data_IF_728931950326
#
_entry.id   IF_728931950326
#
_cell.length_a   1.000
_cell.length_b   1.000
_cell.length_c   1.000
_cell.angle_alpha   90.00
_cell.angle_beta   90.00
_cell.angle_gamma   90.00
#
_symmetry.space_group_name_H-M   'P 1'
#
loop_
_entity.id
_entity.type
_entity.pdbx_description
1 polymer ?
#
# COMPACT_ATOMS: atom_id res chain seq x y z
N UNK A 1 -2.44 -22.03 -1.50
CA UNK A 1 -1.68 -21.28 -2.47
C UNK A 1 -1.28 -20.38 -2.07
N UNK A 2 0.06 -19.43 -1.98
CA UNK A 2 0.57 -18.54 -1.61
C UNK A 2 0.10 -17.15 -1.82
N UNK A 3 -0.03 -16.31 -0.76
CA UNK A 3 -0.82 -15.40 -1.43
C UNK A 3 -0.91 -14.09 -2.36
N UNK A 4 0.95 -14.08 -2.18
CA UNK A 4 1.53 -13.32 -3.55
C UNK A 4 1.35 -14.23 -5.12
N UNK A 5 1.01 -15.49 -5.07
CA UNK A 5 1.25 -16.50 -6.21
C UNK A 5 -0.85 -16.07 -6.81
N UNK A 6 -1.74 -15.97 -5.99
CA UNK A 6 -3.43 -15.56 -6.09
C UNK A 6 -3.42 -14.53 -6.53
N UNK A 7 -2.62 -13.31 -6.10
CA UNK A 7 -2.62 -11.86 -6.68
C UNK A 7 -2.01 -11.23 -8.07
N UNK A 8 -0.60 -11.93 -8.49
CA UNK A 8 -0.66 -12.22 -9.48
C UNK A 8 -0.84 -12.81 -10.08
N UNK A 9 -1.93 -14.21 -10.45
CA UNK A 9 -3.09 -14.30 -11.29
C UNK A 9 -4.28 -13.40 -11.28
N UNK A 10 -4.47 -12.74 -10.40
CA UNK A 10 -5.84 -11.88 -10.64
C UNK A 10 -5.59 -10.75 -11.07
N UNK A 11 -4.35 -10.19 -11.44
CA UNK A 11 -3.41 -8.97 -11.95
C UNK A 11 -3.27 -9.23 -13.40
N UNK A 12 -3.06 -10.89 -14.09
CA UNK A 12 -3.45 -11.45 -15.02
C UNK A 12 -4.88 -11.42 -15.75
N UNK A 13 -5.72 -11.60 -14.98
CA UNK A 13 -7.25 -11.49 -14.79
C UNK A 13 -7.73 -9.93 -15.05
N UNK A 14 -7.28 -9.29 -14.64
CA UNK A 14 -7.73 -7.86 -14.77
C UNK A 14 -7.12 -7.26 -16.09
N UNK A 15 -6.11 -7.39 -16.48
CA UNK A 15 -5.56 -7.35 -17.88
C UNK A 15 -6.10 -7.69 -19.07
N UNK A 16 -6.40 -9.02 -18.65
CA UNK A 16 -7.18 -9.31 -19.91
C UNK A 16 -8.58 -9.00 -19.73
N UNK A 17 -9.15 -8.18 -19.02
CA UNK A 17 -10.46 -7.39 -18.64
C UNK A 17 -11.17 -6.37 -19.51
N UNK A 18 -9.80 -5.62 -19.39
CA UNK A 18 -9.49 -4.19 -19.90
C UNK A 18 -9.67 -3.99 -20.78
N UNK A 19 -10.68 -3.40 -21.32
CA UNK A 19 -11.48 -3.58 -23.06
C UNK A 19 -10.60 -2.19 -23.76
N UNK A 20 -10.19 -1.43 -23.39
CA UNK A 20 -9.45 -0.36 -23.67
C UNK A 20 -7.86 -1.00 -24.42
N UNK A 21 -7.19 -1.85 -23.69
CA UNK A 21 -5.67 -2.25 -23.95
C UNK A 21 -5.48 -3.35 -24.82
N UNK A 22 -5.05 -3.13 -26.15
CA UNK A 22 -4.32 -4.26 -26.71
C UNK A 22 -3.81 -4.58 -25.55
N UNK A 23 -4.26 -6.23 -25.17
CA UNK A 23 -3.19 -7.13 -23.92
C UNK A 23 -2.23 -7.36 -25.06
N UNK A 24 -1.11 -6.82 -24.57
CA UNK A 24 0.35 -6.86 -25.71
C UNK A 24 0.92 -8.44 -25.00
N UNK A 25 0.23 -9.35 -25.94
CA UNK A 25 0.41 -10.65 -25.45
C UNK A 25 1.80 -11.38 -24.99
N UNK A 26 2.86 -10.31 -25.33
CA UNK A 26 4.30 -10.13 -24.29
C UNK A 26 4.15 -10.16 -22.88
N UNK A 27 3.26 -9.17 -22.45
CA UNK A 27 3.09 -8.42 -21.17
C UNK A 27 2.80 -9.92 -20.15
N UNK A 28 1.31 -10.44 -20.88
CA UNK A 28 0.53 -11.67 -20.30
C UNK A 28 1.75 -12.67 -20.08
N UNK A 29 2.57 -12.80 -21.06
CA UNK A 29 3.14 -13.79 -20.95
C UNK A 29 4.24 -13.46 -20.11
N UNK A 30 4.93 -12.58 -19.83
CA UNK A 30 6.09 -12.25 -19.01
C UNK A 30 5.67 -12.62 -17.61
N UNK A 31 4.22 -11.93 -16.99
CA UNK A 31 4.16 -12.23 -16.12
C UNK A 31 3.01 -13.78 -15.60
N UNK A 32 3.05 -14.34 -16.22
CA UNK A 32 2.94 -16.02 -16.69
C UNK A 32 3.94 -16.98 -15.71
N UNK A 33 5.06 -16.38 -17.10
CA UNK A 33 6.66 -16.69 -16.57
C UNK A 33 6.76 -16.74 -15.06
N UNK A 34 7.09 -15.38 -14.95
CA UNK A 34 7.07 -14.90 -13.43
C UNK A 34 6.65 -15.95 -12.73
N UNK A 35 5.42 -15.78 -12.29
CA UNK A 35 4.67 -16.94 -11.87
C UNK A 35 4.84 -18.67 -11.95
N UNK A 36 4.78 -18.92 -13.24
CA UNK A 36 5.92 -20.04 -13.24
C UNK A 36 6.96 -20.16 -12.33
N UNK A 37 7.43 -19.30 -12.62
CA UNK A 37 9.44 -19.01 -11.86
C UNK A 37 9.15 -19.36 -10.28
N UNK A 38 7.70 -18.56 -9.42
CA UNK A 38 7.32 -18.72 -8.19
C UNK A 38 7.32 -19.96 -8.06
N UNK A 39 5.98 -20.71 -8.21
CA UNK A 39 6.01 -21.53 -8.42
C UNK A 39 6.78 -22.98 -8.27
N UNK A 40 8.06 -22.79 -8.84
CA UNK A 40 8.96 -23.57 -9.18
C UNK A 40 10.03 -23.39 -7.62
N UNK A 41 10.42 -22.40 -7.42
CA UNK A 41 10.96 -21.77 -6.49
C UNK A 41 10.60 -21.17 -5.67
N UNK A 42 10.49 -21.33 -4.69
CA UNK A 42 9.70 -21.14 -2.97
C UNK A 42 11.06 -19.64 -2.88
N UNK A 43 11.85 -19.66 -2.95
CA UNK A 43 13.10 -19.03 -2.57
C UNK A 43 12.83 -17.50 -3.17
N UNK A 44 12.46 -17.74 -4.61
CA UNK A 44 12.07 -16.38 -5.53
C UNK A 44 10.49 -15.29 -4.60
N UNK A 45 10.17 -16.14 -3.80
CA UNK A 45 8.85 -15.71 -3.04
C UNK A 45 9.63 -14.52 -2.05
N UNK A 46 10.55 -15.15 -1.89
CA UNK A 46 11.17 -14.30 -0.28
C UNK A 46 11.78 -12.81 -1.06
N UNK A 47 12.41 -13.04 -1.89
CA UNK A 47 13.36 -12.25 -2.77
C UNK A 47 11.98 -10.51 -3.18
N UNK A 48 10.90 -11.47 -4.18
CA UNK A 48 9.57 -10.57 -3.95
C UNK A 48 8.81 -10.16 -2.81
N UNK A 49 9.24 -10.31 -1.46
CA UNK A 49 8.75 -10.00 -0.48
C UNK A 49 9.88 -8.57 0.01
N UNK A 50 10.91 -9.14 -0.24
CA UNK A 50 11.67 -8.19 0.51
C UNK A 50 11.75 -6.79 -0.68
N UNK A 51 11.58 -7.07 -1.44
CA UNK A 51 11.07 -5.77 -2.45
C UNK A 51 9.93 -5.08 -2.33
N UNK A 52 8.94 -5.16 -2.01
CA UNK A 52 7.84 -4.93 -1.73
C UNK A 52 7.94 -4.16 -0.35
N UNK A 53 8.99 -4.82 0.64
CA UNK A 53 9.05 -4.25 1.96
C UNK A 53 9.76 -3.26 1.45
N UNK A 54 11.09 -3.17 0.71
CA UNK A 54 11.91 -1.87 0.57
C UNK A 54 10.53 -0.50 0.06
N UNK A 55 9.90 -1.27 -0.98
CA UNK A 55 8.98 -0.17 -1.72
C UNK A 55 8.19 0.26 -0.54
N UNK A 56 7.51 -0.31 0.30
CA UNK A 56 6.97 0.31 1.44
C UNK A 56 7.32 0.79 2.36
N UNK A 57 8.60 0.45 2.88
CA UNK A 57 9.26 1.54 3.55
C UNK A 57 9.78 2.97 3.13
N UNK A 58 9.72 3.14 1.84
CA UNK A 58 10.49 4.23 0.54
C UNK A 58 8.77 5.17 0.82
N UNK A 59 7.76 4.22 0.68
CA UNK A 59 6.59 5.06 0.53
C UNK A 59 5.93 5.72 2.15
N UNK A 60 6.67 5.29 3.41
CA UNK A 60 6.37 5.48 4.40
C UNK A 60 7.28 6.71 4.25
N UNK A 61 8.55 7.05 4.28
CA UNK A 61 9.79 7.55 4.60
C UNK A 61 9.37 8.96 3.60
N UNK A 62 8.82 8.78 2.39
CA UNK A 62 8.25 10.55 1.84
C UNK A 62 6.85 10.88 2.15
N UNK A 63 6.02 9.69 3.11
CA UNK A 63 4.96 10.23 3.90
C UNK A 63 5.10 10.93 5.24
N UNK A 64 6.13 10.45 5.73
CA UNK A 64 6.95 10.70 6.90
C UNK A 64 7.41 12.68 6.54
N UNK A 65 8.25 12.38 5.88
CA UNK A 65 8.94 13.59 5.33
C UNK A 65 7.89 14.85 4.66
N UNK A 66 7.13 14.30 4.14
CA UNK A 66 6.29 15.32 3.24
C UNK A 66 4.96 16.18 4.54
N UNK A 67 4.74 15.16 5.90
CA UNK A 67 3.88 15.77 6.81
C UNK A 67 4.31 15.68 7.84
N UNK A 68 5.25 17.05 7.92
CA UNK A 68 6.30 17.59 9.08
C UNK A 68 5.12 18.42 10.02
N UNK A 69 4.09 17.97 10.48
CA UNK A 69 3.24 18.48 11.06
C UNK A 69 2.84 17.41 12.63
N UNK A 70 3.33 18.30 13.64
CA UNK A 70 3.10 17.90 15.25
C UNK A 70 1.90 17.36 15.45
N UNK A 71 0.90 17.64 15.00
CA UNK A 71 -0.07 17.41 15.24
C UNK A 71 -0.98 16.16 14.57
N UNK A 72 0.06 15.62 13.59
CA UNK A 72 -0.66 14.26 13.25
C UNK A 72 0.33 13.05 13.24
N UNK A 73 -0.17 12.18 13.71
CA UNK A 73 0.66 10.96 14.34
C UNK A 73 0.19 9.44 12.97
N UNK A 74 1.43 9.29 12.26
CA UNK A 74 1.59 8.18 11.39
C UNK A 74 2.34 6.62 11.86
N UNK A 75 1.22 5.98 11.86
CA UNK A 75 1.64 4.19 12.54
C UNK A 75 1.73 3.64 11.10
N UNK A 76 2.70 2.79 10.84
CA UNK A 76 2.58 1.96 9.60
C UNK A 76 1.85 0.58 10.30
N UNK A 77 1.73 -0.26 9.44
CA UNK A 77 1.60 -1.51 9.34
C UNK A 77 2.10 -2.43 8.01
N UNK A 78 3.06 -3.50 8.23
CA UNK A 78 3.58 -4.22 7.03
C UNK A 78 3.51 -5.74 7.52
N UNK A 79 2.11 -6.28 7.00
CA UNK A 79 2.60 -8.09 7.23
C UNK A 79 3.54 -8.65 6.93
N UNK A 80 3.75 -9.72 7.76
CA UNK A 80 5.16 -10.28 7.86
C UNK A 80 6.52 -10.11 8.54
N UNK A 81 6.59 -8.50 8.03
CA UNK A 81 8.31 -8.17 8.35
C UNK A 81 8.41 -7.77 10.08
N UNK A 82 7.83 -6.92 10.32
CA UNK A 82 8.03 -6.70 11.85
C UNK A 82 6.54 -5.43 12.55
N UNK A 83 6.36 -5.78 13.70
CA UNK A 83 5.07 -5.60 14.02
C UNK A 83 5.37 -4.35 15.19
N UNK A 84 5.55 -3.30 15.11
CA UNK A 84 5.45 -2.08 15.34
C UNK A 84 4.34 -1.83 16.38
N UNK A 85 3.11 -2.08 15.45
CA UNK A 85 2.01 -1.83 16.04
C UNK A 85 1.32 -3.62 16.66
N UNK A 86 1.06 -3.50 17.71
CA UNK A 86 0.27 -4.36 18.22
C UNK A 86 -1.35 -5.03 17.79
N UNK A 87 -1.85 -4.06 16.84
CA UNK A 87 -2.63 -4.08 15.83
C UNK A 87 -2.94 -4.71 14.78
N UNK A 88 -1.81 -4.88 14.41
CA UNK A 88 -1.02 -5.26 12.61
C UNK A 88 -1.91 -6.28 12.31
N UNK A 89 -2.67 -6.23 11.53
CA UNK A 89 -3.55 -7.88 11.00
C UNK A 89 -2.36 -8.31 10.36
N UNK A 90 -1.72 -9.74 10.56
CA UNK A 90 -0.52 -10.00 10.30
C UNK A 90 -0.97 -10.95 8.50
N UNK A 91 -2.48 -11.04 8.61
CA UNK A 91 -3.12 -11.68 7.33
C UNK A 91 -3.67 -10.68 6.65
N UNK A 92 -3.58 -9.16 6.49
CA UNK A 92 -4.22 -8.37 6.54
C UNK A 92 -3.74 -7.51 5.38
N UNK A 93 -4.27 -6.84 4.28
CA UNK A 93 -3.42 -5.96 3.46
C UNK A 93 -2.34 -4.91 3.97
N UNK A 94 -1.23 -4.60 3.65
CA UNK A 94 -1.04 -3.41 4.42
C UNK A 94 -1.44 -1.70 5.01
N UNK A 95 -0.95 -1.21 5.88
CA UNK A 95 -1.59 0.20 5.31
C UNK A 95 -0.83 0.91 6.41
N UNK A 96 -1.35 2.58 6.28
CA UNK A 96 -0.88 3.63 7.02
C UNK A 96 -2.12 4.22 7.49
N UNK A 97 -1.64 3.71 9.07
CA UNK A 97 -3.13 4.69 10.10
C UNK A 97 -2.45 6.11 10.52
N UNK A 98 -3.24 7.06 10.15
CA UNK A 98 -3.06 8.72 10.44
C UNK A 98 -3.97 9.18 11.55
N UNK A 99 -3.51 9.42 12.32
CA UNK A 99 -4.45 9.80 13.31
C UNK A 99 -4.07 11.62 13.58
N UNK A 100 -4.79 12.51 13.89
CA UNK A 100 -4.92 13.94 13.72
C UNK A 100 -5.46 14.33 14.89
N UNK A 101 -4.67 14.90 15.48
CA UNK A 101 -4.73 15.48 16.74
C UNK A 101 -5.40 16.98 17.21
N UNK A 102 -6.43 17.06 17.02
CA UNK A 102 -7.45 18.23 17.10
C UNK A 102 -6.96 18.80 18.32
N UNK A 103 -7.64 17.81 19.44
CA UNK A 103 -6.99 18.32 20.69
C UNK A 103 -6.49 16.95 21.93
N UNK A 104 -6.35 17.38 22.89
CA UNK A 104 -6.41 16.32 23.63
C UNK A 104 -7.19 14.80 24.11
N UNK A 105 -8.71 14.97 23.84
CA UNK A 105 -9.41 14.80 24.24
C UNK A 105 -10.11 14.47 22.28
N UNK A 106 -9.47 15.08 21.44
CA UNK A 106 -10.46 15.10 19.84
C UNK A 106 -9.05 14.46 19.12
N UNK A 107 -9.01 12.74 19.02
CA UNK A 107 -8.33 12.51 17.82
C UNK A 107 -8.69 11.77 17.22
N UNK A 108 -8.70 12.15 15.73
CA UNK A 108 -9.45 10.90 14.67
C UNK A 108 -8.73 10.46 14.23
N UNK A 109 -8.87 9.01 13.89
CA UNK A 109 -8.11 8.18 13.08
C UNK A 109 -8.68 7.63 11.98
N UNK A 110 -7.92 7.64 10.77
CA UNK A 110 -7.94 6.75 9.63
C UNK A 110 -7.42 5.92 9.05
N UNK A 111 -7.56 4.93 8.09
CA UNK A 111 -6.83 3.65 7.97
C UNK A 111 -6.67 4.04 6.17
N UNK A 112 -5.24 4.16 5.85
CA UNK A 112 -5.20 3.99 4.21
C UNK A 112 -4.41 2.78 3.97
N UNK A 113 -5.45 1.85 3.41
CA UNK A 113 -5.46 0.65 3.13
C UNK A 113 -4.27 0.71 1.75
N UNK A 114 -3.26 0.01 1.95
CA UNK A 114 -2.11 -0.10 0.59
C UNK A 114 -2.45 -1.33 -0.21
N UNK A 115 -3.53 -1.49 -0.83
CA UNK A 115 -3.65 -2.56 -2.05
C UNK A 115 -2.72 -2.86 -2.02
N UNK A 116 -2.69 -4.10 -2.65
CA UNK A 116 -0.92 -4.57 -3.41
C UNK A 116 -1.46 -4.05 -4.77
N UNK A 117 -2.31 -3.89 -5.71
CA UNK A 117 -2.35 -3.58 -7.03
C UNK A 117 -2.08 -2.48 -7.02
N UNK A 118 -2.02 -0.99 -5.85
CA UNK A 118 -1.61 0.07 -5.78
C UNK A 118 -0.04 0.07 -5.51
N UNK A 119 0.33 -0.67 -4.92
CA UNK A 119 2.06 -0.80 -4.94
C UNK A 119 2.49 -1.53 -6.14
N UNK A 120 1.84 -2.15 -6.76
CA UNK A 120 2.52 -2.93 -7.88
C UNK A 120 2.17 -1.94 -9.02
N UNK A 121 1.46 -0.78 -9.22
CA UNK A 121 1.20 -0.10 -10.53
C UNK A 121 1.78 1.26 -10.30
N UNK A 122 2.15 1.65 -9.42
CA UNK A 122 2.33 2.67 -8.63
C UNK A 122 3.57 2.96 -8.25
N UNK A 123 4.43 4.21 -8.62
CA UNK A 123 6.32 4.53 -7.95
C UNK A 123 6.05 4.81 -6.64
N UNK A 124 6.74 4.47 -5.75
CA UNK A 124 6.81 4.75 -4.19
C UNK A 124 6.53 6.44 -3.89
N UNK A 125 6.56 7.09 -4.67
CA UNK A 125 6.90 8.79 -5.00
C UNK A 125 4.67 9.08 -4.99
N UNK A 126 4.52 7.98 -6.15
CA UNK A 126 3.17 8.53 -6.77
C UNK A 126 2.14 7.99 -5.37
N UNK A 127 2.41 6.77 -4.90
CA UNK A 127 1.61 6.20 -3.67
C UNK A 127 1.85 7.06 -2.95
N UNK A 128 3.42 7.58 -2.21
CA UNK A 128 3.20 8.71 -1.10
C UNK A 128 2.62 10.23 -1.59
N UNK A 129 2.36 10.72 -2.32
CA UNK A 129 1.96 11.75 -2.82
C UNK A 129 0.08 11.88 -2.89
N UNK A 130 -0.06 10.62 -3.10
CA UNK A 130 -1.67 10.39 -3.21
C UNK A 130 -2.16 10.21 -2.04
N UNK A 131 -1.38 9.48 -1.01
CA UNK A 131 -1.55 9.36 0.93
C UNK A 131 -1.38 11.05 1.19
N UNK A 132 -0.17 11.54 1.11
CA UNK A 132 -0.20 12.74 1.39
C UNK A 132 -1.07 13.60 1.35
N UNK A 133 -2.03 13.75 -0.43
CA UNK A 133 -3.14 14.72 -0.57
C UNK A 133 -4.21 14.08 0.49
N UNK A 134 -4.50 12.74 0.28
CA UNK A 134 -5.52 12.22 1.17
C UNK A 134 -5.85 12.48 2.76
N UNK A 135 -4.26 12.59 3.33
CA UNK A 135 -4.33 13.29 4.50
C UNK A 135 -4.42 14.65 4.43
N UNK A 136 -3.88 15.44 4.13
CA UNK A 136 -4.65 16.64 3.83
C UNK A 136 -5.88 17.16 3.36
N UNK A 137 -6.93 15.84 2.37
CA UNK A 137 -7.85 16.44 2.70
C UNK A 137 -9.03 15.83 3.80
N UNK A 138 -8.45 14.47 4.49
CA UNK A 138 -9.07 14.36 5.62
C UNK A 138 -8.95 15.22 7.03
N UNK A 139 -7.97 15.87 7.07
CA UNK A 139 -7.84 17.36 7.93
C UNK A 139 -9.00 18.52 7.84
N UNK A 140 -8.89 18.31 6.17
CA UNK A 140 -9.81 19.52 5.79
C UNK A 140 -11.15 19.29 5.98
N UNK A 141 -11.29 18.30 6.12
CA UNK A 141 -12.67 17.52 6.70
C UNK A 141 -13.27 17.54 8.15
N UNK A 142 -12.19 17.41 9.02
CA UNK A 142 -12.60 17.43 10.41
C UNK A 142 -12.39 19.12 10.79
N UNK A 143 -11.33 19.83 10.11
CA UNK A 143 -11.45 20.95 10.57
C UNK A 143 -13.08 21.94 9.99
N UNK A 144 -13.30 21.77 8.95
CA UNK A 144 -14.44 22.47 8.47
C UNK A 144 -15.88 22.02 8.93
N UNK A 145 -15.43 20.79 9.97
CA UNK A 145 -16.92 20.23 10.78
C UNK A 145 -16.72 20.35 12.04
N UNK A 146 -15.53 21.01 12.72
CA UNK A 146 -15.07 22.11 13.61
C UNK A 146 -15.82 23.28 13.85
N UNK A 147 -15.64 24.00 12.71
CA UNK A 147 -15.57 25.58 12.45
C UNK A 147 -16.97 25.49 11.95
N UNK A 148 -17.82 24.69 11.26
CA UNK A 148 -19.78 25.02 10.92
C UNK A 148 -20.45 24.45 11.82
#
# INVERSE_FOLDING_TARGET
MERVIKEKLEEIVELMNDPEETVIDKEVREKLELILALLNDPSKIKVVKEELHEQLEKVVALVNNAMSDPDIDIEYCIPEVETDTSTCDVLGDPYILVTYIVSEYNKQSRKFRLRDTILRRNTPESIANQVTFSIEEFKAEIDSVQMG
#
